data_IF_184906992635
#
_entry.id   IF_184906992635
#
_cell.length_a   1.000
_cell.length_b   1.000
_cell.length_c   1.000
_cell.angle_alpha   90.00
_cell.angle_beta   90.00
_cell.angle_gamma   90.00
#
_symmetry.space_group_name_H-M   'P 1'
#
loop_
_entity.id
_entity.type
_entity.pdbx_description
1 polymer ?
#
# COMPACT_ATOMS: atom_id res chain seq x y z
N UNK A 1 -32.89 -4.70 -31.07
CA UNK A 1 -32.30 -5.45 -30.14
C UNK A 1 -30.94 -6.46 -31.13
N UNK A 2 -31.57 -6.88 -32.42
CA UNK A 2 -30.09 -7.74 -32.75
C UNK A 2 -28.70 -7.59 -32.74
N UNK A 3 -28.21 -5.84 -33.36
CA UNK A 3 -26.91 -5.37 -33.06
C UNK A 3 -26.74 -5.24 -31.73
N UNK A 4 -27.22 -5.39 -30.52
CA UNK A 4 -27.35 -5.21 -28.80
C UNK A 4 -26.65 -6.54 -28.63
N UNK A 5 -27.63 -8.31 -29.12
CA UNK A 5 -27.08 -9.19 -29.10
C UNK A 5 -26.20 -9.66 -29.26
N UNK A 6 -25.70 -9.15 -31.03
CA UNK A 6 -24.19 -9.64 -31.64
C UNK A 6 -22.90 -8.86 -31.42
N UNK A 7 -23.50 -7.59 -30.74
CA UNK A 7 -22.23 -7.08 -29.52
C UNK A 7 -21.76 -7.64 -28.19
N UNK A 8 -22.88 -7.94 -27.08
CA UNK A 8 -22.67 -8.95 -26.84
C UNK A 8 -21.92 -10.19 -26.83
N UNK A 9 -22.45 -10.61 -27.78
CA UNK A 9 -21.88 -12.32 -28.18
C UNK A 9 -20.14 -11.69 -28.76
N UNK A 10 -20.36 -10.54 -29.39
CA UNK A 10 -18.68 -10.44 -29.56
C UNK A 10 -18.39 -10.31 -28.22
N UNK A 11 -18.32 -9.45 -27.20
CA UNK A 11 -17.41 -8.93 -26.10
C UNK A 11 -17.43 -10.18 -25.52
N UNK A 12 -18.38 -11.28 -25.23
CA UNK A 12 -17.96 -12.45 -24.66
C UNK A 12 -17.21 -13.37 -25.16
N UNK A 13 -16.46 -13.60 -26.49
CA UNK A 13 -15.52 -13.66 -26.61
C UNK A 13 -14.32 -13.33 -26.60
N UNK A 14 -14.09 -11.95 -26.09
CA UNK A 14 -12.54 -11.21 -25.77
C UNK A 14 -11.94 -11.87 -24.37
N UNK A 15 -10.42 -12.30 -24.16
CA UNK A 15 -10.40 -12.70 -23.34
C UNK A 15 -10.24 -11.62 -22.20
N UNK A 16 -10.29 -12.55 -21.07
CA UNK A 16 -10.41 -12.16 -19.72
C UNK A 16 -9.39 -10.76 -19.30
N UNK A 17 -9.56 -9.65 -19.40
CA UNK A 17 -8.66 -9.09 -18.94
C UNK A 17 -7.50 -9.17 -18.06
N UNK A 18 -5.86 -8.90 -18.82
CA UNK A 18 -4.97 -9.30 -17.44
C UNK A 18 -4.57 -8.26 -16.97
N UNK A 19 -5.11 -6.90 -17.11
CA UNK A 19 -4.47 -5.67 -16.75
C UNK A 19 -5.70 -5.41 -15.71
N UNK A 20 -5.72 -4.84 -14.61
CA UNK A 20 -6.65 -3.89 -14.03
C UNK A 20 -7.32 -3.46 -14.93
N UNK A 21 -8.64 -2.64 -14.60
CA UNK A 21 -9.26 -1.62 -14.83
C UNK A 21 -9.03 -0.17 -14.48
N UNK A 22 -9.12 0.76 -15.25
CA UNK A 22 -8.70 1.81 -15.18
C UNK A 22 -9.06 2.64 -13.67
N UNK A 23 -10.46 2.39 -13.43
CA UNK A 23 -11.02 2.65 -12.31
C UNK A 23 -10.40 2.14 -11.40
N UNK A 24 -9.90 0.59 -11.38
CA UNK A 24 -9.38 -0.27 -10.14
C UNK A 24 -7.74 0.27 -10.09
N UNK A 25 -7.30 0.45 -11.20
CA UNK A 25 -6.24 1.36 -10.83
C UNK A 25 -6.16 3.04 -10.37
N UNK A 26 -7.14 4.10 -10.85
CA UNK A 26 -7.22 4.78 -10.00
C UNK A 26 -7.38 4.79 -8.72
N UNK A 27 -8.22 3.71 -8.11
CA UNK A 27 -8.81 3.21 -6.52
C UNK A 27 -7.36 3.04 -5.78
N UNK A 28 -6.38 2.43 -6.38
CA UNK A 28 -5.45 1.96 -5.68
C UNK A 28 -4.05 3.24 -6.06
N UNK A 29 -4.09 4.11 -6.71
CA UNK A 29 -3.21 5.07 -7.19
C UNK A 29 -3.97 5.99 -6.02
N UNK A 30 -5.11 6.52 -5.80
CA UNK A 30 -5.55 7.10 -4.63
C UNK A 30 -5.08 6.56 -3.08
N UNK A 31 -5.15 5.47 -2.90
CA UNK A 31 -5.21 4.71 -1.71
C UNK A 31 -3.81 5.09 -1.46
N UNK A 32 -2.67 4.57 -2.26
CA UNK A 32 -1.15 4.95 -2.61
C UNK A 32 -1.02 6.49 -1.82
N UNK A 33 -1.52 7.15 -1.96
CA UNK A 33 -1.30 8.43 -1.98
C UNK A 33 -2.01 9.03 -0.82
N UNK A 34 -3.36 8.32 -0.44
CA UNK A 34 -3.27 8.23 1.12
C UNK A 34 -2.41 7.73 2.33
N UNK A 35 -1.73 7.08 1.71
CA UNK A 35 -0.84 6.34 2.46
C UNK A 35 0.82 6.96 2.55
N UNK A 36 1.21 7.61 1.32
CA UNK A 36 2.15 8.34 1.02
C UNK A 36 1.86 10.18 2.10
N UNK A 37 0.50 10.21 2.29
CA UNK A 37 0.37 11.04 2.67
C UNK A 37 0.80 11.35 4.57
N UNK A 38 -0.28 10.09 4.90
CA UNK A 38 -0.16 9.66 6.01
C UNK A 38 1.06 9.65 6.79
N UNK A 39 2.13 9.11 6.12
CA UNK A 39 3.60 8.95 6.56
C UNK A 39 4.41 10.03 6.46
N UNK A 40 3.78 11.41 5.76
CA UNK A 40 4.57 12.70 5.94
C UNK A 40 4.89 12.93 7.31
N UNK A 41 4.31 12.61 8.29
CA UNK A 41 4.52 13.23 9.77
C UNK A 41 5.32 12.05 10.18
N UNK A 42 5.93 11.14 9.74
CA UNK A 42 6.86 10.98 10.62
C UNK A 42 8.44 11.11 11.09
N UNK A 43 9.01 10.87 11.58
CA UNK A 43 10.49 10.62 10.68
C UNK A 43 10.71 9.86 10.36
N UNK A 44 11.95 10.30 9.82
CA UNK A 44 12.82 9.37 8.27
C UNK A 44 12.66 7.82 8.90
N UNK A 45 13.63 7.80 9.98
CA UNK A 45 13.99 6.56 10.15
C UNK A 45 12.53 5.85 10.77
N UNK A 46 11.56 6.24 11.25
CA UNK A 46 10.56 5.07 11.29
C UNK A 46 9.36 5.23 10.29
N UNK A 47 9.34 6.11 9.15
CA UNK A 47 8.71 5.60 8.26
C UNK A 47 9.69 4.73 7.28
N UNK A 48 11.23 4.30 7.21
CA UNK A 48 11.58 3.23 6.88
C UNK A 48 12.11 1.98 7.71
N UNK A 49 11.62 2.17 9.18
CA UNK A 49 11.19 0.94 9.69
C UNK A 49 10.13 0.17 9.20
N UNK A 50 8.63 1.43 9.17
CA UNK A 50 7.15 1.05 8.93
C UNK A 50 7.21 0.35 7.42
N UNK A 51 8.30 0.94 6.62
CA UNK A 51 8.47 0.24 4.72
C UNK A 51 9.03 -1.02 4.85
N UNK A 52 10.27 -1.30 6.05
CA UNK A 52 10.84 -2.46 5.89
C UNK A 52 10.09 -3.53 6.47
N UNK A 53 9.28 -3.02 7.39
CA UNK A 53 8.54 -4.06 7.99
C UNK A 53 7.68 -4.97 7.26
N UNK A 54 6.80 -3.62 6.64
CA UNK A 54 5.07 -4.38 5.58
C UNK A 54 5.56 -4.30 4.30
N UNK A 55 6.48 -3.87 3.64
CA UNK A 55 6.93 -4.31 2.34
C UNK A 55 7.79 -4.84 1.82
N UNK A 56 8.96 -5.14 2.64
CA UNK A 56 10.11 -5.61 2.55
C UNK A 56 9.88 -6.92 3.36
N UNK A 57 9.42 -6.85 4.14
CA UNK A 57 8.74 -8.06 5.26
C UNK A 57 10.04 -8.40 6.27
N UNK A 58 10.90 -7.41 6.40
CA UNK A 58 11.92 -7.50 7.55
C UNK A 58 11.60 -7.68 8.94
N UNK A 59 11.97 -8.51 9.74
CA UNK A 59 12.26 -8.70 10.86
C UNK A 59 12.29 -7.49 11.75
N UNK A 60 12.35 -7.44 12.99
CA UNK A 60 12.88 -5.82 13.69
C UNK A 60 14.26 -6.22 14.35
N UNK A 61 14.85 -8.12 14.23
CA UNK A 61 16.00 -8.03 14.81
C UNK A 61 16.95 -6.92 12.96
N UNK A 62 16.52 -7.39 11.83
CA UNK A 62 16.87 -7.06 10.48
C UNK A 62 16.94 -5.66 10.20
N UNK A 63 15.77 -5.08 10.45
CA UNK A 63 15.68 -3.65 10.44
C UNK A 63 16.51 -3.12 11.70
N UNK A 64 16.61 -3.24 12.69
CA UNK A 64 17.54 -2.76 14.21
C UNK A 64 18.59 -2.99 13.60
N UNK A 65 19.58 -3.62 12.85
CA UNK A 65 20.96 -4.10 12.13
C UNK A 65 20.97 -3.04 11.08
N UNK A 66 19.80 -3.00 10.08
CA UNK A 66 19.95 -1.96 8.61
C UNK A 66 19.89 -0.19 9.66
N UNK A 67 19.35 0.04 9.75
CA UNK A 67 18.97 1.47 11.18
C UNK A 67 20.36 1.81 12.03
N UNK A 68 21.28 0.55 12.64
CA UNK A 68 21.73 0.43 13.49
C UNK A 68 21.22 0.67 14.77
N UNK A 69 20.37 0.92 15.13
CA UNK A 69 19.47 0.90 15.83
C UNK A 69 19.15 -0.40 16.76
N UNK A 70 18.51 -0.11 18.16
CA UNK A 70 18.09 -1.04 19.01
C UNK A 70 16.40 -2.12 18.38
N UNK A 71 16.60 -3.20 18.59
CA UNK A 71 15.18 -3.65 18.02
C UNK A 71 13.59 -2.77 18.97
N UNK A 72 14.39 -2.62 20.12
CA UNK A 72 12.89 -1.60 20.95
C UNK A 72 12.70 -0.70 20.72
N UNK A 73 14.11 0.23 19.55
CA UNK A 73 13.74 1.44 19.06
C UNK A 73 12.80 0.93 18.00
N UNK A 74 13.17 -0.13 16.74
CA UNK A 74 12.31 -0.42 15.91
C UNK A 74 11.05 -0.34 16.37
N UNK A 75 10.47 -1.23 17.28
CA UNK A 75 9.42 -1.16 18.25
C UNK A 75 8.30 -0.07 18.23
N UNK A 76 9.28 1.01 19.01
CA UNK A 76 8.41 2.35 18.88
C UNK A 76 8.11 3.00 17.73
N UNK A 77 9.19 2.39 17.02
CA UNK A 77 8.92 3.44 15.54
C UNK A 77 7.67 2.62 15.11
N UNK A 78 7.59 1.55 15.07
CA UNK A 78 6.69 0.93 14.25
C UNK A 78 5.43 1.00 14.73
N UNK A 79 4.84 1.23 16.36
CA UNK A 79 4.00 1.32 17.13
C UNK A 79 3.62 3.00 16.60
N UNK A 80 4.51 3.76 16.77
CA UNK A 80 4.05 5.28 16.58
C UNK A 80 3.61 5.39 14.72
N UNK A 81 4.06 4.60 13.66
CA UNK A 81 3.92 4.71 12.64
C UNK A 81 2.71 4.23 11.91
N UNK A 82 2.23 2.99 12.99
CA UNK A 82 0.78 2.56 12.54
C UNK A 82 0.09 3.37 13.12
N UNK A 83 0.16 4.03 14.68
CA UNK A 83 -0.48 4.75 15.14
C UNK A 83 -1.31 5.92 14.14
N UNK A 84 -0.18 6.39 13.88
CA UNK A 84 -0.25 7.51 12.90
C UNK A 84 -0.83 7.40 11.56
N UNK A 85 -0.77 6.11 10.87
CA UNK A 85 -1.37 5.76 9.45
C UNK A 85 -2.99 5.18 9.97
N UNK A 86 -2.88 4.70 11.02
CA UNK A 86 -4.37 4.60 11.73
C UNK A 86 -5.11 6.05 11.68
N UNK A 87 -4.49 6.98 12.50
CA UNK A 87 -5.65 7.99 12.88
C UNK A 87 -5.53 9.05 11.35
N UNK A 88 -4.69 9.03 10.49
CA UNK A 88 -4.48 9.67 9.39
C UNK A 88 -5.52 8.86 8.35
N UNK A 89 -5.82 7.70 8.01
CA UNK A 89 -6.93 7.26 7.15
C UNK A 89 -8.23 6.94 7.73
N UNK A 90 -8.30 7.07 9.03
CA UNK A 90 -9.53 7.10 10.05
C UNK A 90 -10.66 8.74 9.83
N UNK A 91 -9.90 9.31 9.50
CA UNK A 91 -10.35 10.89 9.48
C UNK A 91 -10.79 11.36 8.06
#
# INVERSE_FOLDING_TARGET
AALEAAYLEALACLPAPTAPSPESVALAVETLQQLDQALEGLPQAARSAFIMAHIEELTYAQIAERLRISPSTVKKYLIRANAHCLFALAA
#
